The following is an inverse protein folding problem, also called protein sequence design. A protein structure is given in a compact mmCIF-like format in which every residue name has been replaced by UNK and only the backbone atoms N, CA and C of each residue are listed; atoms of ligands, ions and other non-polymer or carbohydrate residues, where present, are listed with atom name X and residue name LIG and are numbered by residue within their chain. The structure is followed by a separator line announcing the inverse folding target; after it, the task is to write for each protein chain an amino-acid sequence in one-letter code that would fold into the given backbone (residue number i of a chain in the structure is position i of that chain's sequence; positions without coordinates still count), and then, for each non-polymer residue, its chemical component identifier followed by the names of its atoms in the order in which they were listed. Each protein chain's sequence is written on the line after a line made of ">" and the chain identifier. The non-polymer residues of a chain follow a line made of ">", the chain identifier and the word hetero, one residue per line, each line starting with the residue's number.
data_IF_567586779789
#
_entry.id   IF_567586779789
#
_cell.length_a   1.000
_cell.length_b   1.000
_cell.length_c   1.000
_cell.angle_alpha   90.00
_cell.angle_beta   90.00
_cell.angle_gamma   90.00
#
_symmetry.space_group_name_H-M   'P 1'
#
loop_
_entity.id
_entity.type
_entity.pdbx_description
1 polymer ?
#
# COMPACT_ATOMS: atom_id res chain seq x y z
N UNK A 1 -7.48 -21.47 -12.88
CA UNK A 1 -6.35 -21.63 -13.05
C UNK A 1 -5.21 -20.37 -12.92
N UNK A 2 -4.05 -20.79 -12.09
CA UNK A 2 -3.00 -19.40 -11.84
C UNK A 2 -2.87 -19.22 -13.33
N UNK A 3 -2.82 -17.82 -13.61
CA UNK A 3 -2.33 -16.82 -15.07
C UNK A 3 -0.95 -16.48 -14.17
N UNK A 4 -0.51 -15.92 -13.50
CA UNK A 4 0.94 -15.33 -12.79
C UNK A 4 0.68 -14.96 -11.31
N UNK A 5 2.21 -15.32 -10.80
CA UNK A 5 2.55 -15.21 -9.43
C UNK A 5 3.55 -14.09 -9.11
N UNK A 6 3.22 -13.14 -8.02
CA UNK A 6 4.44 -12.00 -8.02
C UNK A 6 4.66 -11.53 -6.38
N UNK A 7 6.32 -11.56 -6.55
CA UNK A 7 6.52 -11.01 -5.03
C UNK A 7 7.50 -9.93 -5.05
N UNK A 8 7.63 -9.32 -4.03
CA UNK A 8 8.21 -8.19 -3.80
C UNK A 8 8.90 -8.12 -2.16
N UNK A 9 10.11 -7.72 -2.01
CA UNK A 9 10.12 -7.17 -0.55
C UNK A 9 10.62 -5.99 -0.50
N UNK A 10 10.62 -4.86 0.47
CA UNK A 10 11.15 -3.42 0.84
C UNK A 10 11.95 -3.63 1.78
N UNK A 11 12.93 -2.61 2.41
CA UNK A 11 13.08 -2.21 3.19
C UNK A 11 13.02 -0.97 3.56
N UNK A 12 12.17 -0.92 4.62
CA UNK A 12 11.25 -0.06 5.17
C UNK A 12 12.10 1.47 5.66
N UNK A 13 13.82 1.13 6.49
CA UNK A 13 14.16 2.45 6.51
C UNK A 13 14.58 3.38 5.54
N UNK A 14 14.30 2.46 4.19
CA UNK A 14 15.09 3.25 2.78
C UNK A 14 13.93 4.37 2.76
N UNK A 15 12.41 3.75 2.77
CA UNK A 15 10.72 4.94 2.51
C UNK A 15 11.29 6.34 3.38
N UNK A 16 11.69 5.31 5.10
CA UNK A 16 11.92 6.63 5.72
C UNK A 16 12.98 7.77 5.93
N UNK A 17 14.23 7.10 5.34
CA UNK A 17 15.21 7.63 4.62
C UNK A 17 14.43 8.87 3.28
N UNK A 18 14.24 8.40 2.42
CA UNK A 18 12.95 9.07 1.57
C UNK A 18 12.19 10.19 1.59
N UNK A 19 11.71 9.99 2.91
CA UNK A 19 10.65 10.91 3.23
C UNK A 19 11.40 11.61 4.58
N UNK A 20 12.69 11.48 5.00
CA UNK A 20 13.34 12.66 5.31
C UNK A 20 13.92 13.55 4.65
N UNK A 21 14.35 13.10 3.19
CA UNK A 21 14.56 14.39 2.25
C UNK A 21 14.22 15.58 2.46
N UNK A 22 15.17 16.72 1.94
CA UNK A 22 14.66 17.77 1.92
C UNK A 22 13.68 18.05 0.42
N UNK A 23 13.89 16.81 -0.53
CA UNK A 23 13.24 17.08 -1.73
C UNK A 23 11.49 16.37 -1.89
N UNK A 24 10.82 17.58 -0.89
CA UNK A 24 9.53 17.38 -1.15
C UNK A 24 8.88 16.93 -2.46
N UNK A 25 9.41 17.55 -3.45
CA UNK A 25 8.75 17.40 -4.90
C UNK A 25 9.29 15.99 -5.60
N UNK A 26 10.26 16.01 -4.78
CA UNK A 26 10.84 14.01 -5.61
C UNK A 26 9.58 13.28 -4.34
N UNK A 27 9.48 13.37 -3.27
CA UNK A 27 8.69 12.27 -2.91
C UNK A 27 6.68 12.77 -3.18
N UNK A 28 6.54 14.06 -3.43
CA UNK A 28 5.18 14.59 -3.64
C UNK A 28 5.07 13.35 -5.17
N UNK A 29 5.99 13.60 -5.92
CA UNK A 29 5.52 13.21 -7.43
C UNK A 29 6.03 11.44 -7.24
N UNK A 30 6.63 10.74 -6.31
CA UNK A 30 6.15 9.27 -6.21
C UNK A 30 5.10 9.02 -5.52
N UNK A 31 4.59 9.88 -4.21
CA UNK A 31 3.73 9.50 -4.17
C UNK A 31 2.19 9.74 -5.23
N UNK A 32 2.46 11.02 -6.35
CA UNK A 32 1.44 10.63 -7.15
C UNK A 32 1.44 9.32 -8.04
N UNK A 33 2.76 9.01 -8.41
CA UNK A 33 3.03 7.51 -9.19
C UNK A 33 2.22 6.51 -9.09
N UNK A 34 2.93 6.27 -7.46
CA UNK A 34 2.47 4.80 -6.59
C UNK A 34 1.33 4.78 -6.19
N UNK A 35 0.26 5.88 -5.25
CA UNK A 35 -0.45 6.07 -4.79
C UNK A 35 -1.97 5.91 -5.57
N UNK A 36 -3.05 5.41 -5.45
CA UNK A 36 -4.00 5.94 -5.43
C UNK A 36 -4.77 7.12 -5.15
N UNK A 37 -5.34 8.13 -6.02
CA UNK A 37 -5.59 9.05 -5.61
C UNK A 37 -6.91 9.11 -4.50
N UNK A 38 -7.59 8.15 -4.34
CA UNK A 38 -8.90 7.83 -4.08
C UNK A 38 -8.97 6.98 -2.57
N UNK A 39 -8.33 6.30 -3.04
CA UNK A 39 -8.07 5.30 -1.70
C UNK A 39 -6.81 5.17 -0.71
N UNK A 40 -5.74 5.37 -1.58
CA UNK A 40 -4.53 5.43 -0.44
C UNK A 40 -3.96 7.38 -0.15
N UNK A 41 -3.85 7.62 -1.23
CA UNK A 41 -3.16 9.20 -1.17
C UNK A 41 -3.82 9.85 0.06
N UNK A 42 -4.86 10.09 0.31
CA UNK A 42 -5.51 10.63 1.13
C UNK A 42 -4.99 10.65 2.58
N UNK A 43 -4.92 9.09 2.78
CA UNK A 43 -4.11 9.03 4.05
C UNK A 43 -2.49 9.10 4.37
N UNK A 44 -2.12 8.45 3.22
CA UNK A 44 -0.69 9.25 3.36
C UNK A 44 -0.14 10.94 3.30
N UNK A 45 -1.22 10.92 2.39
CA UNK A 45 -0.99 13.22 2.71
C UNK A 45 -1.55 13.32 4.30
N UNK A 46 -2.50 13.20 4.95
CA UNK A 46 -2.63 13.28 6.33
C UNK A 46 -2.03 12.92 7.50
N UNK A 47 -0.88 11.63 7.13
CA UNK A 47 0.32 11.36 7.92
C UNK A 47 1.25 11.95 8.16
N UNK A 48 1.42 12.59 6.11
CA UNK A 48 2.75 13.57 6.13
C UNK A 48 2.58 14.88 6.77
N UNK A 49 1.43 15.22 6.95
CA UNK A 49 0.59 16.17 7.29
C UNK A 49 0.97 16.32 8.84
N UNK A 50 0.73 15.32 9.51
CA UNK A 50 0.19 15.03 10.54
C UNK A 50 2.14 14.95 11.70
N UNK A 51 3.25 14.61 10.58
CA UNK A 51 4.26 14.21 10.74
C UNK A 51 4.98 15.66 10.92
N UNK A 52 4.81 16.53 9.64
CA UNK A 52 5.26 17.79 9.55
C UNK A 52 5.10 18.87 11.20
N UNK A 53 3.81 18.79 11.56
CA UNK A 53 3.20 19.16 12.68
C UNK A 53 3.86 19.07 13.44
N UNK A 54 4.18 17.40 13.64
CA UNK A 54 4.23 16.63 15.00
C UNK A 54 6.36 17.64 15.17
N UNK A 55 6.75 17.75 14.04
CA UNK A 55 8.21 17.98 13.84
C UNK A 55 7.90 20.10 14.90
N UNK A 56 7.44 20.30 14.46
CA UNK A 56 7.12 21.81 14.20
C UNK A 56 6.87 21.91 16.36
N UNK A 57 6.79 21.04 17.10
CA UNK A 57 6.28 21.10 18.18
C UNK A 57 7.34 20.32 19.07
N UNK A 58 8.19 19.91 18.21
CA UNK A 58 9.15 19.00 19.03
C UNK A 58 10.36 19.75 19.65
N UNK A 59 10.47 19.92 20.89
CA UNK A 59 11.92 20.77 21.66
C UNK A 59 13.11 19.55 21.55
N UNK A 60 13.80 20.68 21.92
CA UNK A 60 15.20 19.88 21.67
C UNK A 60 15.64 18.83 22.73
N UNK A 61 14.90 18.90 23.99
CA UNK A 61 14.97 17.88 24.84
C UNK A 61 14.30 16.46 23.89
N UNK A 62 13.67 16.20 23.51
CA UNK A 62 13.29 14.83 22.39
C UNK A 62 13.62 14.52 21.76
N UNK A 63 15.06 15.25 20.90
CA UNK A 63 15.60 14.90 19.72
C UNK A 63 16.52 13.95 20.62
N UNK A 64 16.92 14.06 21.85
CA UNK A 64 18.16 13.58 22.76
C UNK A 64 17.58 12.28 23.04
N UNK A 65 16.25 11.57 23.42
CA UNK A 65 15.81 10.64 23.65
C UNK A 65 15.51 9.58 22.06
N UNK A 66 15.88 10.12 21.23
CA UNK A 66 15.77 9.22 20.12
C UNK A 66 14.29 8.89 18.78
N UNK A 67 13.45 9.23 20.06
CA UNK A 67 11.87 9.24 19.50
C UNK A 67 11.79 9.33 18.01
N UNK A 68 11.27 8.48 17.40
CA UNK A 68 11.11 8.01 15.73
C UNK A 68 9.69 9.14 15.99
N UNK A 69 9.65 9.98 14.91
CA UNK A 69 8.11 10.72 13.88
C UNK A 69 7.25 9.65 13.83
N UNK A 70 6.49 9.03 14.55
CA UNK A 70 5.71 8.29 14.05
C UNK A 70 4.90 8.24 13.40
N UNK A 71 4.24 8.93 13.22
CA UNK A 71 3.77 10.00 11.82
C UNK A 71 4.27 9.70 10.36
N UNK A 72 5.49 9.91 10.37
CA UNK A 72 6.60 9.83 9.36
C UNK A 72 6.81 8.81 8.88
N UNK A 73 7.28 7.52 10.30
CA UNK A 73 7.12 6.20 10.20
C UNK A 73 5.72 5.49 9.42
N UNK A 74 5.00 5.82 9.97
CA UNK A 74 3.74 5.85 8.97
C UNK A 74 2.95 5.99 8.10
N UNK A 75 3.82 7.23 7.57
CA UNK A 75 3.87 7.68 6.12
C UNK A 75 4.48 6.73 5.07
N UNK A 76 5.63 6.29 5.80
CA UNK A 76 6.78 5.64 4.94
C UNK A 76 6.27 4.16 4.56
N UNK A 77 5.65 4.08 5.63
CA UNK A 77 4.80 2.27 5.75
C UNK A 77 3.65 2.37 4.98
N UNK A 78 3.11 3.53 4.34
CA UNK A 78 1.94 3.60 3.58
C UNK A 78 2.38 3.69 2.06
N UNK A 79 3.69 3.65 2.32
CA UNK A 79 4.20 4.51 0.54
C UNK A 79 5.14 2.85 0.13
N UNK A 80 5.41 2.25 1.60
CA UNK A 80 6.11 1.08 0.95
C UNK A 80 5.40 -0.15 0.94
N UNK A 81 4.36 -0.21 1.55
CA UNK A 81 3.36 -1.14 1.31
C UNK A 81 2.95 -0.87 -0.21
N UNK A 82 2.46 0.13 -0.10
CA UNK A 82 1.29 0.68 -1.69
C UNK A 82 2.77 -0.08 -2.92
N UNK A 83 3.75 0.38 -2.63
CA UNK A 83 5.16 -0.01 -3.52
C UNK A 83 5.14 -1.92 -3.80
N UNK A 84 5.40 -1.93 -2.12
CA UNK A 84 5.40 -3.77 -2.72
C UNK A 84 4.40 -4.48 -3.23
N UNK A 85 3.72 -3.95 -2.73
CA UNK A 85 1.94 -4.91 -3.37
C UNK A 85 1.79 -4.50 -4.96
N UNK A 86 2.26 -3.03 -5.31
CA UNK A 86 1.85 -3.25 -6.76
C UNK A 86 3.13 -3.24 -7.84
N UNK A 87 4.87 -3.73 -6.87
CA UNK A 87 5.38 -4.34 -7.57
C UNK A 87 5.09 -5.97 -8.00
N UNK A 88 4.77 -6.67 -6.93
CA UNK A 88 4.19 -7.73 -6.81
C UNK A 88 3.03 -8.07 -7.81
N UNK A 89 2.33 -7.05 -7.75
CA UNK A 89 1.25 -7.05 -8.77
C UNK A 89 1.37 -6.98 -10.20
N UNK A 90 2.59 -5.97 -10.70
CA UNK A 90 3.01 -6.19 -11.91
C UNK A 90 3.86 -7.17 -12.55
N UNK A 91 4.91 -7.69 -11.44
CA UNK A 91 5.50 -9.46 -11.69
C UNK A 91 4.65 -9.97 -11.82
N UNK A 92 2.89 -10.30 -11.64
CA UNK A 92 2.21 -11.33 -12.12
C UNK A 92 1.47 -11.08 -12.93
N UNK A 93 1.49 -10.10 -13.94
CA UNK A 93 1.07 -9.58 -15.06
C UNK A 93 1.64 -10.21 -16.21
N UNK A 94 0.74 -10.03 -17.41
CA UNK A 94 1.41 -10.62 -18.67
C UNK A 94 2.48 -9.78 -19.19
N UNK A 95 3.42 -10.09 -20.03
CA UNK A 95 4.09 -9.06 -20.70
C UNK A 95 3.41 -7.94 -21.71
N UNK A 96 2.13 -8.43 -22.16
CA UNK A 96 1.30 -7.30 -22.65
C UNK A 96 0.70 -6.53 -22.06
N UNK A 97 0.42 -6.99 -20.47
CA UNK A 97 0.02 -6.04 -19.54
C UNK A 97 0.48 -4.81 -19.04
N UNK A 98 1.86 -5.54 -18.82
CA UNK A 98 2.83 -4.77 -18.11
C UNK A 98 3.18 -3.22 -18.20
N UNK A 99 3.36 -3.01 -19.63
CA UNK A 99 2.87 -1.29 -20.27
C UNK A 99 1.97 -0.48 -19.56
N UNK A 100 0.56 -1.20 -19.49
CA UNK A 100 -0.81 -0.54 -18.95
C UNK A 100 -0.45 -0.55 -17.46
N UNK A 101 0.39 -1.11 -16.41
CA UNK A 101 0.12 -1.32 -15.40
C UNK A 101 0.84 0.09 -14.34
N UNK A 102 -0.43 1.34 -14.95
CA UNK A 102 -0.18 2.44 -13.72
C UNK A 102 -0.14 1.99 -12.24
N UNK A 103 0.75 1.93 -11.97
CA UNK A 103 0.23 2.08 -10.07
C UNK A 103 -0.89 2.47 -9.58
N UNK A 104 -0.95 4.17 -9.73
CA UNK A 104 -1.85 4.78 -9.08
C UNK A 104 -3.08 5.06 -10.03
N UNK A 105 -3.37 3.66 -10.78
CA UNK A 105 -4.97 3.12 -10.82
C UNK A 105 -4.86 1.92 -10.41
N UNK A 106 -4.42 1.37 -9.43
CA UNK A 106 -4.32 0.12 -8.54
C UNK A 106 -4.38 0.53 -7.53
N UNK A 107 -5.17 -0.22 -6.24
CA UNK A 107 -5.60 0.16 -5.08
C UNK A 107 -5.95 -1.08 -3.82
N UNK A 108 -5.37 -0.90 -3.11
CA UNK A 108 -5.52 -1.96 -2.13
C UNK A 108 -6.94 -1.99 -1.35
N UNK A 109 -7.58 -2.96 -1.11
CA UNK A 109 -8.97 -2.73 -0.65
C UNK A 109 -9.37 -4.13 0.53
N UNK A 110 -10.30 -3.97 1.31
CA UNK A 110 -10.64 -5.25 2.19
C UNK A 110 -11.79 -5.43 1.86
N UNK A 111 -12.02 -6.73 1.54
CA UNK A 111 -13.81 -6.87 0.80
C UNK A 111 -14.26 -7.48 1.97
N UNK A 112 -15.48 -7.19 1.97
CA UNK A 112 -16.02 -7.81 3.13
C UNK A 112 -16.21 -7.05 4.56
N UNK A 113 -15.69 -6.22 4.13
CA UNK A 113 -15.95 -4.91 6.03
C UNK A 113 -16.87 -4.49 6.26
N UNK A 114 -18.04 -5.74 6.36
CA UNK A 114 -19.26 -4.99 7.00
C UNK A 114 -18.74 -4.63 8.68
N UNK A 115 -19.18 -3.91 9.33
CA UNK A 115 -19.25 -3.88 11.02
C UNK A 115 -20.69 -4.41 11.59
N UNK A 116 -21.24 -5.45 11.33
CA UNK A 116 -22.25 -5.67 11.94
C UNK A 116 -22.42 -6.07 13.38
N UNK A 117 -23.33 -5.16 14.19
CA UNK A 117 -23.07 -4.95 15.53
C UNK A 117 -24.62 -5.65 16.32
N UNK A 118 -24.42 -6.74 16.77
CA UNK A 118 -25.37 -7.70 16.99
C UNK A 118 -25.30 -7.35 18.79
N UNK A 119 -25.91 -7.25 19.19
CA UNK A 119 -25.89 -7.05 21.06
C UNK A 119 -25.18 -7.59 21.94
N UNK A 120 -24.39 -8.48 21.99
CA UNK A 120 -23.51 -8.92 22.54
C UNK A 120 -21.57 -8.98 22.28
N UNK A 121 -21.79 -8.83 21.07
CA UNK A 121 -20.45 -9.07 20.24
C UNK A 121 -19.72 -8.72 19.18
N UNK A 122 -19.04 -7.70 18.94
CA UNK A 122 -18.59 -7.13 17.63
C UNK A 122 -17.45 -7.75 16.72
N UNK A 123 -18.14 -8.29 16.27
CA UNK A 123 -17.10 -9.46 15.26
C UNK A 123 -16.51 -8.64 14.54
N UNK A 124 -15.20 -8.12 14.48
CA UNK A 124 -14.55 -6.97 13.05
C UNK A 124 -14.26 -8.23 11.91
N UNK A 125 -15.10 -8.41 11.23
CA UNK A 125 -14.47 -9.46 10.13
C UNK A 125 -14.01 -8.43 8.91
N UNK A 126 -12.17 -8.47 9.47
CA UNK A 126 -11.02 -7.54 8.52
C UNK A 126 -10.79 -8.59 7.67
N UNK A 127 -11.78 -8.10 6.69
CA UNK A 127 -11.78 -9.29 5.03
C UNK A 127 -9.80 -9.00 4.66
N UNK A 128 -9.92 -10.19 4.27
CA UNK A 128 -8.16 -10.29 3.77
C UNK A 128 -7.82 -9.43 2.88
N UNK A 129 -7.05 -8.58 2.55
CA UNK A 129 -6.32 -7.48 1.60
C UNK A 129 -6.35 -8.01 0.75
N UNK A 130 -6.87 -6.95 -0.61
CA UNK A 130 -6.80 -8.31 -1.94
C UNK A 130 -6.60 -6.32 -2.90
N UNK A 131 -6.40 -6.30 -4.49
CA UNK A 131 -6.11 -5.82 -5.04
C UNK A 131 -6.50 -5.23 -6.43
N UNK A 132 -6.78 -4.18 -6.64
CA UNK A 132 -7.98 -4.04 -7.63
C UNK A 132 -7.25 -2.76 -8.55
N UNK A 133 -8.18 -3.13 -9.90
CA UNK A 133 -8.32 -1.57 -10.69
C UNK A 133 -9.31 -1.76 -11.92
N UNK A 134 -9.77 -0.87 -11.54
CA UNK A 134 -11.79 -0.70 -12.03
C UNK A 134 -11.70 -1.41 -13.44
N UNK A 135 -10.76 -0.42 -14.17
CA UNK A 135 -10.74 -0.80 -15.63
C UNK A 135 -9.64 -1.78 -16.00
N UNK A 136 -8.81 -2.37 -15.66
CA UNK A 136 -8.35 -3.46 -15.71
C UNK A 136 -9.76 -5.04 -15.41
N UNK A 137 -10.23 -4.97 -14.13
CA UNK A 137 -11.66 -5.72 -13.99
C UNK A 137 -12.56 -5.87 -14.61
N UNK A 138 -12.82 -4.39 -15.48
CA UNK A 138 -13.70 -4.15 -16.55
C UNK A 138 -13.33 -4.64 -18.17
N UNK A 139 -11.80 -5.09 -18.51
CA UNK A 139 -11.03 -5.34 -19.62
C UNK A 139 -11.06 -7.20 -18.91
N UNK A 140 -10.58 -7.41 -18.15
CA UNK A 140 -10.72 -9.30 -17.58
C UNK A 140 -11.83 -9.39 -16.69
N UNK A 141 -12.67 -9.37 -16.94
CA UNK A 141 -13.86 -10.07 -15.57
C UNK A 141 -13.76 -11.33 -15.43
N UNK A 142 -12.98 -12.41 -15.71
CA UNK A 142 -12.96 -13.84 -15.73
C UNK A 142 -11.51 -13.65 -14.64
N UNK A 143 -11.11 -12.31 -14.36
CA UNK A 143 -9.87 -12.73 -13.29
C UNK A 143 -9.83 -12.17 -11.94
N UNK A 144 -9.08 -12.53 -10.69
CA UNK A 144 -9.17 -12.10 -9.61
C UNK A 144 -7.45 -11.77 -9.36
N UNK A 145 -6.91 -10.93 -8.51
CA UNK A 145 -5.87 -10.81 -8.12
C UNK A 145 -6.33 -11.42 -6.63
N UNK A 146 -5.11 -12.29 -5.40
CA UNK A 146 -5.13 -12.50 -4.31
C UNK A 146 -3.53 -11.42 -4.24
N UNK A 147 -4.00 -11.03 -2.63
CA UNK A 147 -2.45 -10.03 -2.19
C UNK A 147 -2.64 -10.95 -0.99
N UNK A 148 -1.25 -11.05 -0.90
CA UNK A 148 -0.93 -10.78 1.05
C UNK A 148 0.25 -10.03 1.33
N UNK A 149 0.14 -9.31 2.46
CA UNK A 149 1.02 -8.54 3.15
C UNK A 149 1.65 -8.97 4.33
N UNK A 150 2.49 -9.31 4.72
CA UNK A 150 3.16 -9.33 6.06
C UNK A 150 4.59 -8.20 5.65
N UNK A 151 4.71 -7.89 7.40
CA UNK A 151 6.01 -6.81 7.66
C UNK A 151 6.12 -7.19 8.97
N UNK A 152 7.68 -7.61 8.97
CA UNK A 152 8.74 -7.63 10.30
C UNK A 152 10.25 -7.15 10.02
N UNK A 153 10.03 -6.59 11.80
CA UNK A 153 11.17 -5.67 11.53
C UNK A 153 11.53 -4.52 10.64
N UNK A 154 12.45 -4.11 9.63
CA UNK A 154 13.01 -3.31 8.78
C UNK A 154 12.23 -3.60 7.29
N UNK A 155 11.52 -4.86 7.83
CA UNK A 155 11.39 -5.60 5.96
C UNK A 155 9.73 -5.43 5.77
N UNK A 156 9.19 -5.20 4.70
CA UNK A 156 8.09 -5.72 4.44
C UNK A 156 8.04 -6.43 3.14
N UNK A 157 6.92 -7.59 3.09
CA UNK A 157 6.79 -8.07 1.59
C UNK A 157 5.52 -8.09 1.25
N UNK A 158 5.31 -8.50 -0.18
CA UNK A 158 3.80 -8.55 -0.58
C UNK A 158 4.20 -9.98 -1.72
N UNK A 159 2.93 -10.58 -1.83
CA UNK A 159 3.12 -11.57 -2.49
C UNK A 159 1.25 -11.65 -3.44
N UNK A 160 1.29 -12.03 -4.72
CA UNK A 160 0.16 -11.72 -5.18
C UNK A 160 -0.07 -12.93 -6.52
N UNK A 161 -1.06 -13.27 -6.49
CA UNK A 161 -1.59 -14.31 -7.60
C UNK A 161 -2.70 -13.95 -7.91
N UNK A 162 -2.55 -14.04 -9.51
CA UNK A 162 -3.22 -13.43 -10.52
C UNK A 162 -4.41 -14.97 -10.37
N UNK A 163 -5.62 -15.36 -10.75
CA UNK A 163 -6.31 -16.41 -11.02
C UNK A 163 -7.40 -16.00 -12.02
N UNK A 164 -7.50 -16.58 -13.27
CA UNK A 164 -8.38 -16.73 -13.91
C UNK A 164 -9.54 -18.22 -13.80
N UNK A 165 -10.95 -17.41 -13.71
CA UNK A 165 -11.75 -18.66 -13.75
C UNK A 165 -11.68 -19.33 -14.41
N UNK A 166 -11.58 -21.11 -14.39
CA UNK A 166 -11.77 -21.77 -15.40
C UNK A 166 -13.13 -21.61 -16.13
N UNK A 167 -13.37 -21.66 -17.28
CA UNK A 167 -15.12 -21.63 -17.89
C UNK A 167 -15.17 -23.77 -18.33
N UNK A 168 -16.01 -23.53 -16.52
CA UNK A 168 -16.42 -25.17 -17.05
C UNK A 168 -18.03 -24.90 -18.28
#
# INVERSE_FOLDING_TARGET
>A
MILGIGHDIVHLPRFVSLLHTRSHRRVARLAQRVLHPVYERPQFDAALAAAAAAAATTNVSDKVAGGKNKELVRAAHLLANAWACKEALYKALDETDQPDCRFNAWYKHKPGTNKTTTTTRTTRNTGKPAIACDAYAAAHPAETFWLSVSHDGDYLTAFVVREGKSLQ
#
